data_IF_692340259770
#
_entry.id   IF_692340259770
#
_cell.length_a   1.000
_cell.length_b   1.000
_cell.length_c   1.000
_cell.angle_alpha   90.00
_cell.angle_beta   90.00
_cell.angle_gamma   90.00
#
_symmetry.space_group_name_H-M   'P 1'
#
loop_
_entity.id
_entity.type
_entity.pdbx_description
1 polymer ?
#
# COMPACT_ATOMS: atom_id res chain seq x y z
N UNK A 1 -14.43 -21.17 -1.01
CA UNK A 1 -14.26 -20.28 -2.25
C UNK A 1 -14.14 -21.11 -3.63
N UNK A 2 -15.49 -21.03 -4.37
CA UNK A 2 -15.61 -21.66 -5.33
C UNK A 2 -14.47 -20.97 -6.43
N UNK A 3 -14.43 -21.54 -7.78
CA UNK A 3 -13.39 -20.82 -9.00
C UNK A 3 -14.44 -19.29 -9.22
N UNK A 4 -15.31 -19.22 -10.02
CA UNK A 4 -16.25 -18.14 -10.03
C UNK A 4 -15.84 -16.50 -8.72
N UNK A 5 -16.30 -17.19 -7.73
CA UNK A 5 -15.56 -16.25 -6.67
C UNK A 5 -14.16 -15.79 -6.65
N UNK A 6 -13.43 -16.82 -7.38
CA UNK A 6 -11.77 -16.41 -7.13
C UNK A 6 -11.97 -15.43 -8.36
N UNK A 7 -12.77 -15.57 -9.70
CA UNK A 7 -12.25 -15.13 -10.77
C UNK A 7 -12.74 -13.32 -10.20
N UNK A 8 -13.89 -13.58 -9.76
CA UNK A 8 -14.81 -12.00 -9.06
C UNK A 8 -13.84 -11.62 -8.26
N UNK A 9 -13.06 -11.79 -7.46
CA UNK A 9 -12.57 -10.98 -6.37
C UNK A 9 -11.17 -10.56 -7.17
N UNK A 10 -10.18 -11.31 -8.23
CA UNK A 10 -9.37 -10.68 -8.92
C UNK A 10 -10.01 -9.42 -9.89
N UNK A 11 -11.07 -9.76 -10.91
CA UNK A 11 -11.45 -8.69 -11.88
C UNK A 11 -12.32 -7.66 -10.81
N UNK A 12 -13.07 -7.43 -9.49
CA UNK A 12 -13.54 -6.37 -8.59
C UNK A 12 -12.54 -5.64 -8.21
N UNK A 13 -10.85 -6.19 -7.86
CA UNK A 13 -10.37 -5.29 -7.60
C UNK A 13 -8.53 -4.76 -8.58
N UNK A 14 -8.88 -5.39 -9.78
CA UNK A 14 -8.02 -5.14 -10.81
C UNK A 14 -8.64 -3.67 -11.53
N UNK A 15 -7.86 -2.61 -11.72
CA UNK A 15 -8.07 -1.90 -12.53
C UNK A 15 -7.80 -2.01 -14.08
N UNK A 16 -7.15 -3.11 -13.79
CA UNK A 16 -6.58 -4.15 -15.58
C UNK A 16 -5.86 -2.62 -16.13
N UNK A 17 -5.11 -1.58 -15.42
CA UNK A 17 -4.02 -0.87 -15.56
C UNK A 17 -2.67 -1.50 -14.88
N UNK A 18 -1.61 -1.99 -15.73
CA UNK A 18 -0.29 -2.77 -14.87
C UNK A 18 1.21 -1.99 -15.38
N UNK A 19 1.93 -1.99 -14.66
CA UNK A 19 3.27 -2.29 -14.79
C UNK A 19 3.99 -2.95 -15.81
N UNK A 20 4.46 -2.32 -17.66
CA UNK A 20 5.19 -3.30 -17.81
C UNK A 20 6.33 -4.24 -18.13
N UNK A 21 6.31 -3.97 -16.79
CA UNK A 21 7.87 -4.39 -16.04
C UNK A 21 7.93 -5.25 -14.33
N UNK A 22 8.20 -6.17 -14.10
CA UNK A 22 8.37 -6.63 -12.39
C UNK A 22 9.58 -5.78 -11.71
N UNK A 23 10.57 -4.90 -12.56
CA UNK A 23 11.46 -4.25 -12.13
C UNK A 23 11.12 -3.38 -11.87
N UNK A 24 10.02 -2.17 -10.90
CA UNK A 24 9.75 -1.38 -11.26
C UNK A 24 10.68 -0.01 -9.96
N UNK A 25 11.33 1.09 -10.53
CA UNK A 25 11.87 2.33 -9.58
C UNK A 25 10.95 2.82 -9.00
N UNK A 26 11.64 3.09 -7.81
CA UNK A 26 11.31 4.29 -6.51
C UNK A 26 12.18 5.24 -6.19
N UNK A 27 11.66 6.54 -6.21
CA UNK A 27 12.43 7.44 -5.41
C UNK A 27 11.83 8.28 -4.21
N UNK A 28 12.59 8.46 -3.50
CA UNK A 28 12.01 9.46 -2.13
C UNK A 28 12.33 10.99 -2.64
N UNK A 29 11.29 11.85 -2.83
CA UNK A 29 11.68 13.05 -3.30
C UNK A 29 12.39 13.68 -1.90
N UNK A 30 12.84 14.66 -2.37
CA UNK A 30 14.15 15.59 -1.54
C UNK A 30 13.51 16.99 -1.90
N UNK A 31 14.04 18.08 -0.75
CA UNK A 31 14.46 19.66 -1.32
C UNK A 31 15.03 19.57 -2.50
N UNK A 32 14.63 20.19 -3.44
CA UNK A 32 14.61 20.54 -4.78
C UNK A 32 14.17 19.28 -5.65
N UNK A 33 13.38 18.39 -5.35
CA UNK A 33 12.99 17.16 -6.35
C UNK A 33 12.10 18.00 -6.92
N UNK A 34 11.69 17.49 -8.59
CA UNK A 34 11.15 18.17 -9.67
C UNK A 34 10.09 17.26 -9.98
N UNK A 35 8.81 17.71 -10.74
CA UNK A 35 7.46 16.76 -11.24
C UNK A 35 7.61 17.82 -12.69
N UNK A 36 7.53 16.74 -13.54
CA UNK A 36 7.13 16.90 -15.03
C UNK A 36 6.13 17.13 -15.42
N UNK A 37 5.04 17.44 -14.12
CA UNK A 37 3.29 17.86 -13.81
C UNK A 37 3.34 19.19 -12.91
N UNK A 38 2.46 20.01 -13.31
CA UNK A 38 2.39 21.31 -12.24
C UNK A 38 1.62 21.37 -11.53
N UNK A 39 0.77 20.44 -11.03
CA UNK A 39 -0.52 20.42 -10.14
C UNK A 39 -0.45 20.42 -8.61
N UNK A 40 0.21 19.85 -7.87
CA UNK A 40 0.62 19.56 -6.65
C UNK A 40 1.91 19.87 -6.10
N UNK A 41 3.21 20.19 -6.70
CA UNK A 41 4.38 20.41 -5.97
C UNK A 41 4.08 21.67 -6.06
N UNK A 42 3.23 22.50 -6.62
CA UNK A 42 2.95 23.53 -6.59
C UNK A 42 2.55 24.47 -5.53
N UNK A 43 1.38 23.81 -4.81
CA UNK A 43 0.70 24.12 -3.55
C UNK A 43 1.55 24.64 -2.12
N UNK A 44 1.12 25.24 -1.56
CA UNK A 44 1.57 26.01 -0.25
C UNK A 44 2.25 24.78 0.86
N UNK A 45 1.14 23.83 0.55
CA UNK A 45 1.02 22.61 1.41
C UNK A 45 2.35 21.80 0.99
N UNK A 46 2.95 21.95 -0.23
CA UNK A 46 3.97 20.57 -0.75
C UNK A 46 4.35 20.37 0.49
N UNK A 47 5.10 19.09 0.77
CA UNK A 47 6.42 18.70 1.50
C UNK A 47 6.68 17.12 0.86
N UNK A 48 7.56 16.94 1.53
CA UNK A 48 8.82 15.49 0.95
C UNK A 48 8.45 15.15 2.88
N UNK A 49 8.74 13.59 2.63
CA UNK A 49 9.05 12.60 3.47
C UNK A 49 10.05 12.95 4.77
N UNK A 50 9.41 12.71 5.68
CA UNK A 50 10.49 12.89 7.02
C UNK A 50 11.78 11.80 6.62
N UNK A 51 12.64 11.26 7.38
CA UNK A 51 13.31 9.83 7.59
C UNK A 51 12.17 8.88 8.04
N UNK A 52 11.42 9.23 9.46
CA UNK A 52 10.42 8.09 9.20
C UNK A 52 9.81 7.69 8.68
N UNK A 53 9.10 8.86 8.33
CA UNK A 53 8.21 8.58 7.47
C UNK A 53 8.58 7.56 6.14
N UNK A 54 9.82 8.16 5.50
CA UNK A 54 10.69 7.31 4.22
C UNK A 54 10.75 5.99 4.81
N UNK A 55 11.15 5.85 5.82
CA UNK A 55 11.51 4.56 6.49
C UNK A 55 10.29 3.35 6.10
N UNK A 56 8.98 4.15 6.83
CA UNK A 56 7.79 3.51 6.41
C UNK A 56 7.26 3.22 5.39
N UNK A 57 7.79 3.93 4.13
CA UNK A 57 7.17 4.24 2.78
C UNK A 57 8.27 2.59 2.12
N UNK A 58 9.40 2.79 2.44
CA UNK A 58 10.27 1.60 2.45
C UNK A 58 9.32 0.28 2.15
N UNK A 59 9.40 0.41 3.75
CA UNK A 59 8.53 -0.89 4.44
C UNK A 59 7.40 -1.04 3.88
N UNK A 60 6.29 -0.01 3.52
CA UNK A 60 5.26 -0.87 2.46
C UNK A 60 5.27 -1.42 1.08
N UNK A 61 6.60 -0.88 0.28
CA UNK A 61 6.74 -1.78 -0.75
C UNK A 61 7.28 -2.78 -0.38
N UNK A 62 8.02 -3.13 0.54
CA UNK A 62 8.61 -4.75 0.85
C UNK A 62 7.58 -5.28 1.03
N UNK A 63 6.29 -5.12 1.82
CA UNK A 63 4.92 -5.30 2.15
C UNK A 63 4.78 -5.75 0.96
N UNK A 64 4.37 -5.24 0.00
CA UNK A 64 3.78 -5.34 -1.25
C UNK A 64 4.75 -6.23 -2.25
N UNK A 65 6.30 -6.13 -2.20
CA UNK A 65 7.30 -7.23 -3.00
C UNK A 65 7.18 -8.61 -2.62
N UNK A 66 6.88 -8.57 -1.05
CA UNK A 66 7.16 -10.10 -0.51
C UNK A 66 5.69 -10.53 -0.77
N UNK A 67 4.79 -9.95 -1.56
CA UNK A 67 3.20 -10.73 -1.76
C UNK A 67 3.23 -11.01 -3.36
N UNK A 68 3.58 -9.68 -4.13
CA UNK A 68 3.62 -10.04 -5.39
C UNK A 68 4.55 -10.17 -6.18
N UNK A 69 5.65 -9.93 -5.57
CA UNK A 69 7.12 -9.96 -6.43
C UNK A 69 7.51 -8.63 -7.58
N UNK A 70 6.81 -7.91 -7.19
CA UNK A 70 7.74 -6.53 -7.63
C UNK A 70 8.69 -6.42 -7.23
N UNK A 71 9.56 -6.49 -7.92
CA UNK A 71 11.49 -6.02 -7.93
C UNK A 71 11.51 -4.28 -7.78
N UNK A 72 10.92 -4.21 -6.76
CA UNK A 72 11.68 -2.40 -6.23
C UNK A 72 13.07 -2.05 -6.27
N UNK A 73 13.48 -1.71 -6.63
CA UNK A 73 14.72 -0.08 -6.57
C UNK A 73 14.64 0.80 -6.52
N UNK A 74 15.17 1.12 -5.31
CA UNK A 74 15.58 2.65 -5.43
C UNK A 74 16.14 3.44 -6.29
N UNK A 75 16.06 4.59 -6.89
CA UNK A 75 16.56 5.35 -7.45
C UNK A 75 17.08 6.65 -6.77
N UNK A 76 17.93 7.70 -6.97
CA UNK A 76 18.09 8.95 -6.17
C UNK A 76 17.55 9.99 -6.77
N UNK A 77 16.93 10.95 -6.08
CA UNK A 77 16.42 12.38 -6.18
C UNK A 77 17.82 12.95 -5.72
N UNK A 78 17.51 14.11 -6.61
CA UNK A 78 17.20 14.74 -7.39
C UNK A 78 17.88 14.09 -8.79
N UNK A 79 18.05 13.77 -8.76
CA UNK A 79 19.31 13.09 -10.35
C UNK A 79 18.48 12.50 -10.84
N UNK A 80 17.50 11.68 -10.67
CA UNK A 80 16.86 10.62 -11.38
C UNK A 80 15.17 10.50 -10.24
N UNK A 81 13.81 10.77 -10.88
CA UNK A 81 12.70 10.52 -10.10
C UNK A 81 12.36 8.95 -10.83
N UNK A 82 11.70 8.47 -9.98
CA UNK A 82 11.42 6.97 -9.93
C UNK A 82 9.98 6.27 -10.64
N UNK A 83 9.55 5.87 -11.20
CA UNK A 83 8.59 5.84 -11.21
C UNK A 83 7.38 5.51 -10.28
N UNK A 84 7.92 5.52 -9.08
CA UNK A 84 6.94 5.46 -8.05
C UNK A 84 7.42 6.51 -7.00
N UNK A 85 6.69 7.76 -6.56
CA UNK A 85 7.09 8.53 -5.66
C UNK A 85 5.93 8.87 -5.13
N UNK A 86 6.22 9.77 -3.92
CA UNK A 86 5.44 10.08 -2.62
C UNK A 86 5.81 11.64 -2.03
N UNK A 87 4.86 12.37 -1.99
CA UNK A 87 4.75 13.46 -1.32
C UNK A 87 3.49 13.85 -0.71
N UNK A 88 3.42 15.05 0.12
CA UNK A 88 2.33 15.82 0.52
C UNK A 88 2.11 16.79 -0.26
N UNK A 89 0.62 17.12 -0.16
CA UNK A 89 0.62 18.51 -0.73
C UNK A 89 -0.97 18.74 -0.37
N UNK A 90 -1.93 19.67 -0.41
CA UNK A 90 -3.49 19.89 0.32
C UNK A 90 -4.16 19.03 -0.98
N UNK A 91 -4.88 17.89 -0.73
CA UNK A 91 -5.46 17.33 -1.28
C UNK A 91 -6.77 17.56 -1.19
N UNK A 92 -6.92 18.49 -0.23
CA UNK A 92 -8.46 19.04 -0.05
C UNK A 92 -9.33 18.64 1.18
N UNK A 93 -8.52 17.81 1.86
CA UNK A 93 -9.18 17.04 3.38
C UNK A 93 -10.18 16.42 3.10
N UNK A 94 -10.58 15.37 2.08
CA UNK A 94 -11.76 14.83 1.83
C UNK A 94 -11.48 13.50 1.68
N UNK A 95 -10.07 13.08 1.45
CA UNK A 95 -9.69 12.07 1.56
C UNK A 95 -8.17 12.14 1.69
N UNK A 96 -7.86 11.39 2.43
CA UNK A 96 -5.69 11.24 3.14
C UNK A 96 -4.88 11.42 1.97
N UNK A 97 -5.04 10.71 0.95
CA UNK A 97 -4.53 11.27 0.23
C UNK A 97 -4.77 10.01 -1.84
N UNK A 98 -4.45 10.24 -2.38
CA UNK A 98 -4.88 9.46 -3.94
C UNK A 98 -3.44 9.36 -4.20
N UNK A 99 -3.66 8.25 -5.36
CA UNK A 99 -1.97 8.11 -6.53
C UNK A 99 -2.49 7.63 -7.50
N UNK A 100 -1.73 7.99 -8.26
CA UNK A 100 -1.78 7.15 -9.63
C UNK A 100 -1.31 5.95 -10.20
N UNK A 101 -2.51 5.59 -10.66
CA UNK A 101 -2.66 4.27 -11.73
C UNK A 101 -0.82 4.28 -12.86
N UNK A 102 -0.63 2.70 -12.44
CA UNK A 102 0.58 2.51 -13.66
C UNK A 102 0.18 3.20 -14.98
N UNK A 103 1.03 3.60 -15.45
CA UNK A 103 0.95 4.70 -16.51
C UNK A 103 2.63 5.23 -17.17
N UNK A 104 2.40 5.75 -18.60
CA UNK A 104 3.62 6.47 -19.16
C UNK A 104 3.70 7.71 -19.26
N UNK A 105 2.15 8.11 -18.68
CA UNK A 105 2.50 9.53 -18.25
C UNK A 105 3.40 9.76 -17.20
N UNK A 106 4.03 11.37 -16.99
CA UNK A 106 4.64 11.77 -15.99
C UNK A 106 4.17 11.48 -14.55
N UNK A 107 3.30 11.55 -14.56
CA UNK A 107 2.36 11.44 -13.00
C UNK A 107 2.12 10.07 -12.24
N UNK A 108 2.57 9.12 -13.74
CA UNK A 108 1.87 7.64 -12.67
C UNK A 108 2.49 6.68 -12.25
N UNK A 109 1.67 6.36 -11.35
CA UNK A 109 2.83 5.69 -10.27
C UNK A 109 3.00 6.96 -9.02
N UNK A 110 2.96 8.33 -9.00
CA UNK A 110 2.86 9.35 -7.72
C UNK A 110 1.88 8.75 -6.96
N UNK A 111 2.17 9.37 -5.69
CA UNK A 111 1.04 9.33 -4.71
C UNK A 111 1.09 10.54 -3.78
N UNK A 112 0.02 11.16 -3.67
CA UNK A 112 -0.30 12.44 -2.77
C UNK A 112 -0.65 12.15 -1.59
N UNK A 113 -0.37 12.82 -0.48
CA UNK A 113 -0.89 12.63 0.70
C UNK A 113 -1.01 13.82 1.07
N UNK A 114 -2.78 13.57 1.75
CA UNK A 114 -3.04 15.26 2.36
C UNK A 114 -1.85 15.63 3.29
N UNK A 115 -1.73 17.50 3.57
CA UNK A 115 -1.24 17.64 4.75
C UNK A 115 -1.07 17.53 6.08
N UNK A 116 -2.34 17.40 6.31
CA UNK A 116 -3.09 16.95 7.64
C UNK A 116 -1.56 15.55 8.04
N UNK A 117 -1.47 14.71 6.84
CA UNK A 117 -0.65 13.68 7.44
C UNK A 117 0.98 13.77 7.89
N UNK A 118 1.28 14.99 7.63
CA UNK A 118 2.85 15.42 7.73
C UNK A 118 3.34 15.46 9.39
N UNK A 119 2.47 15.32 10.29
CA UNK A 119 3.07 15.31 11.55
C UNK A 119 2.24 13.66 11.92
N UNK A 120 1.85 12.96 11.02
CA UNK A 120 1.65 11.63 11.37
C UNK A 120 2.35 10.85 11.63
N UNK A 121 2.57 9.78 12.86
CA UNK A 121 3.09 8.91 12.89
C UNK A 121 2.75 7.51 11.84
N UNK A 122 4.04 7.42 10.94
CA UNK A 122 3.78 6.03 9.66
C UNK A 122 4.68 5.05 10.09
N UNK A 123 3.77 4.37 11.33
CA UNK A 123 4.05 3.02 11.97
C UNK A 123 2.78 1.40 11.95
N UNK A 124 3.47 1.08 11.46
CA UNK A 124 2.91 -0.28 11.11
C UNK A 124 1.60 -0.94 12.27
N UNK A 125 0.02 -0.56 11.45
CA UNK A 125 -0.74 -0.21 12.76
C UNK A 125 -1.39 0.86 12.55
N UNK A 126 -0.83 2.08 12.40
CA UNK A 126 -1.71 3.24 12.01
C UNK A 126 -2.39 3.45 10.92
N UNK A 127 -3.26 4.28 11.00
CA UNK A 127 -4.12 4.97 10.02
C UNK A 127 -3.05 5.58 8.63
N UNK A 128 -2.18 6.29 9.00
CA UNK A 128 -1.01 6.51 8.10
C UNK A 128 -0.46 5.64 7.40
N UNK A 129 -0.04 4.66 7.86
CA UNK A 129 0.49 3.14 7.25
C UNK A 129 -0.26 3.04 6.37
N UNK A 130 -1.18 2.38 6.80
CA UNK A 130 -2.82 2.06 6.02
C UNK A 130 -2.69 2.78 4.60
N UNK A 131 -2.98 4.36 4.56
CA UNK A 131 -2.97 4.76 3.71
C UNK A 131 -1.66 4.90 2.66
N UNK A 132 -0.85 4.92 2.96
CA UNK A 132 0.56 4.64 2.43
C UNK A 132 0.38 3.16 1.55
N UNK A 133 0.09 1.87 2.25
CA UNK A 133 -0.44 0.54 1.86
C UNK A 133 -1.19 0.49 0.92
N UNK A 134 -2.26 1.41 1.08
CA UNK A 134 -3.50 1.38 0.18
C UNK A 134 -3.27 2.27 -1.14
N UNK A 135 -2.75 3.92 -1.16
CA UNK A 135 -2.42 4.47 -1.83
C UNK A 135 -0.86 3.71 -3.30
N UNK A 136 -0.30 3.04 -2.15
CA UNK A 136 0.65 1.70 -3.04
C UNK A 136 0.01 0.92 -3.62
N UNK A 137 -1.01 -0.01 -3.47
CA UNK A 137 -2.07 -0.45 -4.16
C UNK A 137 -2.74 -0.36 -5.53
N UNK A 138 -3.03 0.99 -5.24
CA UNK A 138 -3.52 1.95 -6.69
C UNK A 138 -2.05 2.16 -7.73
N UNK A 139 -0.78 2.11 -7.06
CA UNK A 139 -0.27 1.99 -7.56
C UNK A 139 0.45 0.96 -8.89
N UNK A 140 0.55 -0.02 -7.98
CA UNK A 140 0.47 -1.14 -8.17
C UNK A 140 -1.14 -2.17 -9.57
N UNK A 141 -1.93 -1.02 -9.67
CA UNK A 141 -2.85 -0.96 -10.60
C UNK A 141 -4.71 -2.06 -9.84
N UNK A 142 -4.65 -1.84 -8.64
CA UNK A 142 -5.35 -2.09 -7.65
C UNK A 142 -6.63 -1.03 -7.71
N UNK A 143 -7.84 -1.50 -7.50
CA UNK A 143 -8.74 -0.11 -7.61
C UNK A 143 -9.60 -0.56 -6.42
N UNK A 144 -10.53 0.43 -6.10
CA UNK A 144 -11.26 0.50 -4.85
C UNK A 144 -12.44 -0.72 -5.08
N UNK A 145 -12.77 -1.56 -3.89
CA UNK A 145 -13.69 -2.79 -4.75
C UNK A 145 -14.98 -2.45 -5.29
N UNK A 146 -15.57 -1.13 -4.58
CA UNK A 146 -16.57 -1.12 -4.41
C UNK A 146 -17.31 0.30 -6.00
N UNK A 147 -16.29 0.63 -6.27
CA UNK A 147 -16.92 1.84 -7.49
C UNK A 147 -15.98 0.57 -8.92
N UNK A 148 -15.81 1.66 -10.08
CA UNK A 148 -16.16 1.34 -11.64
C UNK A 148 -14.72 2.57 -11.96
N UNK A 149 -13.23 1.70 -12.15
CA UNK A 149 -12.58 2.53 -12.20
C UNK A 149 -10.89 1.78 -12.64
N UNK A 150 -10.05 2.56 -14.01
CA UNK A 150 -9.63 2.26 -14.92
C UNK A 150 -10.29 1.56 -15.75
N UNK A 151 -9.85 0.53 -16.20
CA UNK A 151 -10.49 -0.25 -17.64
C UNK A 151 -11.88 -1.35 -16.95
N UNK A 152 -11.59 -0.97 -15.33
CA UNK A 152 -12.81 -2.37 -14.62
C UNK A 152 -14.02 -1.48 -14.05
N UNK A 153 -15.33 -2.20 -14.55
CA UNK A 153 -16.38 -2.17 -13.57
C UNK A 153 -16.97 -2.52 -12.75
N UNK A 154 -16.10 -4.15 -12.80
CA UNK A 154 -16.77 -5.24 -11.80
C UNK A 154 -16.37 -4.99 -10.15
N UNK A 155 -17.49 -5.03 -9.69
CA UNK A 155 -17.73 -4.41 -8.13
C UNK A 155 -17.28 -5.94 -6.80
N UNK A 156 -17.02 -5.93 -5.95
CA UNK A 156 -17.11 -6.92 -5.39
C UNK A 156 -18.49 -6.76 -4.18
N UNK A 157 -19.26 -7.90 -4.15
CA UNK A 157 -20.46 -7.94 -3.05
C UNK A 157 -19.92 -7.61 -1.56
N UNK A 158 -21.02 -6.91 -1.05
CA UNK A 158 -20.82 -6.00 0.01
C UNK A 158 -20.70 -6.87 1.20
N UNK A 159 -20.55 -8.29 1.15
CA UNK A 159 -20.07 -8.81 2.56
C UNK A 159 -18.45 -8.65 2.33
N UNK A 160 -17.79 -8.79 0.81
CA UNK A 160 -16.46 -9.11 0.72
C UNK A 160 -15.23 -7.95 0.49
N UNK A 161 -16.61 -6.57 0.73
CA UNK A 161 -15.84 -5.38 0.38
C UNK A 161 -15.80 -4.69 1.54
N UNK A 162 -14.89 -5.20 2.44
CA UNK A 162 -14.38 -4.48 3.81
C UNK A 162 -12.59 -4.61 4.05
N UNK A 163 -12.04 -3.79 5.02
CA UNK A 163 -10.59 -3.75 5.07
C UNK A 163 -10.07 -5.08 5.72
N UNK A 164 -10.96 -6.06 6.20
CA UNK A 164 -10.25 -7.26 6.70
C UNK A 164 -9.92 -8.50 5.00
N UNK A 165 -10.75 -7.73 3.91
CA UNK A 165 -10.27 -8.69 3.07
C UNK A 165 -9.47 -8.06 2.11
N UNK A 166 -9.67 -6.68 1.93
CA UNK A 166 -8.62 -5.94 0.74
C UNK A 166 -8.12 -4.81 1.55
N UNK A 167 -7.16 -4.13 1.60
CA UNK A 167 -6.91 -2.97 1.59
C UNK A 167 -7.05 -1.70 1.05
N UNK A 168 -7.99 -2.12 -0.43
CA UNK A 168 -8.68 -1.14 -0.85
C UNK A 168 -9.70 -0.93 -0.70
N UNK A 169 -10.10 -1.39 0.59
CA UNK A 169 -11.93 -0.81 0.29
C UNK A 169 -11.82 0.02 1.70
N UNK A 170 -12.87 0.92 1.34
CA UNK A 170 -13.37 1.84 2.42
C UNK A 170 -14.10 1.71 3.86
N UNK A 171 -14.63 0.49 3.81
CA UNK A 171 -15.32 -0.41 4.84
C UNK A 171 -14.58 -0.51 5.98
N UNK A 172 -14.83 -0.23 6.97
CA UNK A 172 -13.86 -0.63 8.29
C UNK A 172 -14.66 -2.09 8.32
N UNK A 173 -13.19 -2.70 8.83
CA UNK A 173 -13.91 -4.13 9.52
C UNK A 173 -14.22 -4.25 10.93
N UNK A 174 -15.12 -5.26 11.59
CA UNK A 174 -15.34 -5.40 12.83
C UNK A 174 -14.35 -5.68 13.22
N UNK A 175 -14.25 -5.67 14.82
CA UNK A 175 -13.21 -5.64 15.51
C UNK A 175 -11.83 -5.60 15.48
N UNK A 176 -11.73 -4.37 14.85
CA UNK A 176 -10.35 -3.44 14.64
C UNK A 176 -9.39 -2.77 16.05
N UNK A 177 -10.46 -3.00 17.09
CA UNK A 177 -9.93 -2.32 18.20
C UNK A 177 -8.73 -3.15 19.16
N UNK A 178 -8.32 -2.95 20.13
CA UNK A 178 -7.04 -3.38 20.77
C UNK A 178 -7.64 -2.33 21.99
N UNK A 179 -7.76 -3.07 23.28
CA UNK A 179 -8.55 -2.25 24.39
C UNK A 179 -7.30 -2.40 25.46
N UNK A 180 -6.74 -1.22 25.75
CA UNK A 180 -5.75 -0.79 26.62
C UNK A 180 -5.95 -0.76 27.52
N UNK A 181 -6.09 -1.48 29.13
CA UNK A 181 -6.70 -1.18 30.36
C UNK A 181 -5.64 -0.80 31.36
N UNK A 182 -6.03 0.55 32.11
CA UNK A 182 -5.78 1.55 32.97
C UNK A 182 -6.09 1.98 34.13
N UNK A 183 -5.15 2.38 35.13
CA UNK A 183 -6.27 2.85 36.51
C UNK A 183 -5.96 4.53 35.83
N UNK A 184 -6.83 5.42 36.48
CA UNK A 184 -7.38 7.06 35.91
C UNK A 184 -6.38 7.18 37.03
N UNK A 185 -6.55 8.54 36.81
CA UNK A 185 -5.77 9.29 38.06
C UNK A 185 -7.02 9.51 39.26
N UNK A 186 -7.79 9.21 39.43
CA UNK A 186 -9.36 9.06 40.43
C UNK A 186 -9.43 7.27 41.00
N UNK A 187 -8.73 6.08 40.61
CA UNK A 187 -8.54 5.46 41.06
C UNK A 187 -9.60 4.05 40.50
N UNK A 188 -10.28 4.49 39.07
CA UNK A 188 -11.46 3.51 38.23
C UNK A 188 -10.06 2.86 37.84
N UNK A 189 -10.92 1.80 37.32
CA UNK A 189 -10.34 1.10 35.97
C UNK A 189 -11.18 1.75 34.67
N UNK A 190 -10.18 1.96 33.94
CA UNK A 190 -10.54 2.63 32.66
C UNK A 190 -10.00 1.81 31.19
N UNK A 191 -10.07 2.43 30.30
CA UNK A 191 -9.52 1.57 28.90
C UNK A 191 -9.57 2.67 28.13
N UNK A 192 -8.80 2.29 26.82
CA UNK A 192 -8.27 2.83 25.91
C UNK A 192 -8.74 2.08 24.60
N UNK A 193 -9.69 2.73 23.63
CA UNK A 193 -9.42 1.50 22.29
C UNK A 193 -8.56 2.65 21.44
N UNK A 194 -7.84 1.35 20.61
CA UNK A 194 -6.75 1.76 19.60
C UNK A 194 -7.49 1.14 18.32
N UNK A 195 -7.70 1.82 17.64
CA UNK A 195 -7.95 1.07 16.02
C UNK A 195 -5.97 0.99 15.57
N UNK A 196 -6.40 -0.39 15.39
CA UNK A 196 -5.63 -1.23 14.03
C UNK A 196 -5.85 -1.50 12.95
N UNK A 197 -5.10 -1.13 11.70
CA UNK A 197 -5.01 -1.21 10.43
C UNK A 197 -3.98 -1.97 10.25
N UNK A 198 -4.46 -3.24 9.05
CA UNK A 198 -3.34 -3.63 8.32
C UNK A 198 -2.03 -2.86 7.80
N UNK A 199 -1.19 -3.94 7.99
CA UNK A 199 0.15 -3.30 7.90
C UNK A 199 1.30 -3.64 6.90
N UNK A 200 0.03 -5.16 5.88
CA UNK A 200 0.67 -5.78 4.91
C UNK A 200 -0.40 -5.99 3.86
N UNK A 201 -0.23 -6.63 2.57
CA UNK A 201 -1.54 -6.63 1.82
C UNK A 201 -2.31 -7.56 2.32
N UNK A 202 -3.39 -7.82 2.37
CA UNK A 202 -4.63 -8.32 2.43
C UNK A 202 -4.69 -9.81 1.63
N UNK A 203 -5.57 -11.21 2.14
CA UNK A 203 -5.27 -12.16 0.84
C UNK A 203 -6.00 -12.14 -0.08
N UNK A 204 -6.92 -10.92 -0.21
CA UNK A 204 -7.79 -10.58 -1.52
C UNK A 204 -6.18 -9.41 -2.71
N UNK A 205 -5.53 -8.98 -1.96
CA UNK A 205 -4.76 -8.46 -2.78
C UNK A 205 -3.67 -9.38 -3.07
N UNK A 206 -3.18 -10.13 -2.19
CA UNK A 206 -2.98 -11.39 -2.68
C UNK A 206 -3.10 -11.67 -4.28
N UNK A 207 -4.44 -12.26 -3.98
CA UNK A 207 -4.90 -12.91 -5.39
C UNK A 207 -4.82 -12.17 -6.41
N UNK A 208 -4.66 -10.87 -6.66
CA UNK A 208 -4.08 -9.97 -7.79
C UNK A 208 -2.96 -9.95 -8.72
N UNK A 209 -1.49 -10.52 -7.72
CA UNK A 209 -1.05 -11.05 -8.45
C UNK A 209 -1.16 -11.56 -9.32
N UNK A 210 -2.28 -12.68 -10.26
CA UNK A 210 -2.14 -13.16 -10.77
C UNK A 210 -2.29 -12.32 -12.55
N UNK A 211 -2.80 -11.25 -12.23
CA UNK A 211 -3.06 -10.11 -13.42
C UNK A 211 -1.94 -9.48 -13.48
N UNK A 212 -0.90 -9.32 -12.78
CA UNK A 212 0.55 -8.97 -12.82
C UNK A 212 1.15 -9.30 -14.02
N UNK A 213 0.60 -9.07 -14.94
CA UNK A 213 1.24 -10.41 -16.40
C UNK A 213 3.12 -11.01 -16.44
N UNK A 214 3.86 -10.70 -15.63
CA UNK A 214 5.15 -10.28 -15.55
C UNK A 214 5.84 -10.86 -14.29
N UNK A 215 4.90 -11.32 -13.14
CA UNK A 215 5.67 -10.80 -11.71
C UNK A 215 6.07 -12.83 -11.52
N UNK A 216 6.44 -13.61 -11.45
CA UNK A 216 7.17 -14.62 -11.26
C UNK A 216 6.66 -15.28 -9.57
N UNK A 217 6.15 -16.08 -9.11
CA UNK A 217 6.17 -16.43 -7.71
C UNK A 217 7.19 -16.79 -7.48
N UNK A 218 7.35 -15.95 -6.11
CA UNK A 218 8.54 -16.38 -5.05
C UNK A 218 8.11 -17.54 -4.11
N UNK A 219 8.67 -18.63 -4.98
CA UNK A 219 8.33 -19.71 -3.49
C UNK A 219 9.31 -19.10 -2.10
N UNK A 220 8.75 -19.19 -1.40
CA UNK A 220 9.22 -18.82 0.27
C UNK A 220 10.49 -20.01 0.13
N UNK A 221 11.80 -19.28 1.04
CA UNK A 221 12.95 -19.88 0.72
C UNK A 221 12.79 -20.66 2.06
N UNK A 222 12.45 -22.34 1.77
CA UNK A 222 12.58 -23.46 2.58
C UNK A 222 13.94 -22.96 3.07
N UNK A 223 14.33 -22.80 4.21
CA UNK A 223 15.62 -23.28 4.46
C UNK A 223 15.61 -24.92 4.75
N UNK A 224 16.12 -25.96 3.89
CA UNK A 224 16.32 -27.01 4.29
C UNK A 224 17.43 -27.40 4.58
N UNK A 225 17.78 -27.21 5.82
CA UNK A 225 19.37 -28.26 6.24
C UNK A 225 19.21 -29.23 6.74
N UNK A 226 19.06 -30.04 5.63
CA UNK A 226 19.31 -31.68 5.52
C UNK A 226 20.42 -31.68 6.34
N UNK A 227 20.52 -32.21 7.56
CA UNK A 227 21.30 -32.91 8.44
C UNK A 227 21.90 -34.51 7.68
N UNK A 228 22.92 -34.20 7.35
CA UNK A 228 23.60 -35.60 7.02
C UNK A 228 23.66 -36.43 8.24
N UNK A 229 22.65 -37.41 8.08
CA UNK A 229 23.10 -38.92 8.97
C UNK A 229 23.99 -39.79 8.41
N UNK A 230 24.95 -39.67 9.24
CA UNK A 230 26.27 -40.20 9.40
C UNK A 230 25.59 -41.79 9.48
N UNK A 231 25.61 -42.91 9.13
CA UNK A 231 25.68 -44.79 9.47
C UNK A 231 27.07 -44.47 10.20
N UNK A 232 27.51 -45.43 11.17
CA UNK A 232 28.26 -45.83 11.68
C UNK A 232 28.31 -47.34 11.75
N UNK A 233 28.81 -47.99 11.33
CA UNK A 233 28.89 -49.50 11.35
C UNK A 233 28.75 -50.17 13.33
#
# INVERSE_FOLDING_TARGET
MDNQEKTLVIDALSSGLVWQSSAISFSVPTSGSTWAYSAESNHAAYGVLSATQTSAFRATLQAWDDVIAANFYEIQEPQASGQVRVAFTDVGGVEPGYAYYPSNLPQGGDIWLDDSLKSAAFTPGSYSYFILLHELGHVLGLKHPHEASGNSTTLLPLPLDDMRHTVMSYREQPNRYILDFYVNEAGDLAYKAIPVYASSPMWMCWRCRRFMVWMPPRVPAMTSTVGTAVKHY
#
